data_IF_460107059736
#
_entry.id   IF_460107059736
#
_cell.length_a   1.000
_cell.length_b   1.000
_cell.length_c   1.000
_cell.angle_alpha   90.00
_cell.angle_beta   90.00
_cell.angle_gamma   90.00
#
_symmetry.space_group_name_H-M   'P 1'
#
loop_
_entity.id
_entity.type
_entity.pdbx_description
1 polymer ?
#
# COMPACT_ATOMS: atom_id res chain seq x y z
N UNK A 1 -11.27 -8.09 -0.74
CA UNK A 1 -10.73 -9.08 -0.34
C UNK A 1 -9.02 -9.23 -0.63
N UNK A 2 -9.14 -9.12 -2.15
CA UNK A 2 -7.79 -9.10 -2.40
C UNK A 2 -6.77 -7.84 -1.73
N UNK A 3 -7.74 -6.71 -1.98
CA UNK A 3 -7.26 -5.58 -1.04
C UNK A 3 -6.56 -5.60 0.62
N UNK A 4 -7.37 -6.43 1.38
CA UNK A 4 -7.13 -6.81 2.60
C UNK A 4 -5.88 -7.81 2.69
N UNK A 5 -5.65 -8.65 1.86
CA UNK A 5 -4.84 -9.57 1.74
C UNK A 5 -3.64 -9.03 1.24
N UNK A 6 -3.36 -8.08 0.33
CA UNK A 6 -2.14 -7.40 -0.13
C UNK A 6 -1.47 -6.39 1.10
N UNK A 7 -2.49 -5.78 1.14
CA UNK A 7 -2.01 -4.78 2.62
C UNK A 7 -1.37 -5.86 4.14
N UNK A 8 -1.96 -6.89 3.82
CA UNK A 8 -1.78 -7.37 5.37
C UNK A 8 -0.35 -8.29 4.95
N UNK A 9 -0.17 -9.00 3.90
CA UNK A 9 1.08 -9.24 3.33
C UNK A 9 2.35 -8.34 3.39
N UNK A 10 1.65 -6.90 2.93
CA UNK A 10 3.15 -5.94 2.87
C UNK A 10 3.67 -6.04 4.13
N UNK A 11 2.78 -5.78 5.55
CA UNK A 11 2.80 -5.40 6.94
C UNK A 11 3.95 -6.95 7.23
N UNK A 12 3.27 -8.02 7.46
CA UNK A 12 4.19 -9.14 7.75
C UNK A 12 5.34 -9.20 7.06
N UNK A 13 5.31 -9.19 5.98
CA UNK A 13 6.44 -9.00 5.17
C UNK A 13 7.79 -7.89 5.61
N UNK A 14 7.39 -7.39 6.00
CA UNK A 14 8.34 -5.80 6.38
C UNK A 14 8.72 -6.57 7.65
N UNK A 15 7.42 -6.88 8.59
CA UNK A 15 8.18 -7.58 9.95
C UNK A 15 9.07 -8.88 9.76
N UNK A 16 8.85 -9.48 8.77
CA UNK A 16 9.89 -10.96 8.88
C UNK A 16 11.33 -10.32 8.22
N UNK A 17 11.33 -9.15 7.37
CA UNK A 17 12.70 -8.24 6.92
C UNK A 17 13.22 -8.12 8.19
N UNK A 18 12.75 -7.36 8.87
CA UNK A 18 12.99 -6.25 10.09
C UNK A 18 13.13 -7.29 11.21
N UNK A 19 12.66 -8.14 11.48
CA UNK A 19 12.93 -9.14 12.82
C UNK A 19 13.80 -10.46 12.43
N UNK A 20 14.16 -10.99 11.50
CA UNK A 20 15.62 -11.33 10.82
C UNK A 20 14.67 -12.96 10.68
N UNK A 21 13.32 -13.16 9.97
CA UNK A 21 12.76 -14.43 9.73
C UNK A 21 12.09 -15.11 10.69
N UNK A 22 11.80 -14.24 11.91
CA UNK A 22 10.73 -14.73 13.21
C UNK A 22 10.07 -15.89 12.81
N UNK A 23 9.80 -16.93 12.99
CA UNK A 23 8.90 -17.71 12.90
C UNK A 23 7.71 -17.94 12.99
N UNK A 24 7.44 -16.42 14.02
CA UNK A 24 5.73 -16.68 14.55
C UNK A 24 5.32 -15.99 13.18
N UNK A 25 6.29 -14.94 12.26
CA UNK A 25 6.01 -13.88 11.44
C UNK A 25 5.73 -14.54 10.10
N UNK A 26 6.61 -15.57 9.63
CA UNK A 26 6.52 -16.29 8.83
C UNK A 26 4.97 -17.36 8.81
N UNK A 27 4.77 -17.90 9.87
CA UNK A 27 3.77 -18.66 10.32
C UNK A 27 2.15 -17.70 10.28
N UNK A 28 2.40 -16.61 10.42
CA UNK A 28 1.51 -15.84 9.97
C UNK A 28 0.89 -15.40 8.73
N UNK A 29 2.25 -15.37 7.98
CA UNK A 29 2.18 -15.24 7.00
C UNK A 29 1.59 -16.30 5.76
N UNK A 30 1.66 -17.97 6.32
CA UNK A 30 1.08 -18.87 6.38
C UNK A 30 -0.21 -18.73 6.63
N UNK A 31 -0.96 -18.44 7.50
CA UNK A 31 -2.40 -18.54 8.32
C UNK A 31 -2.68 -17.73 7.16
N UNK A 32 -2.18 -16.37 6.48
CA UNK A 32 -2.81 -15.33 5.59
C UNK A 32 -3.36 -15.79 4.48
N UNK A 33 -2.08 -16.60 3.87
CA UNK A 33 -2.67 -17.50 2.31
C UNK A 33 -3.18 -18.39 2.37
N UNK A 34 -3.55 -19.25 3.59
CA UNK A 34 -4.96 -20.01 3.83
C UNK A 34 -5.68 -19.65 4.00
N UNK A 35 -6.36 -18.09 4.41
CA UNK A 35 -7.65 -17.73 4.80
C UNK A 35 -7.73 -17.03 3.48
N UNK A 36 -6.50 -16.41 2.30
CA UNK A 36 -7.60 -16.24 1.38
C UNK A 36 -7.42 -17.33 -0.08
N UNK A 37 -6.89 -18.42 0.06
CA UNK A 37 -6.85 -19.83 -0.74
C UNK A 37 -8.35 -20.14 -0.61
N UNK A 38 -8.51 -20.29 0.77
CA UNK A 38 -10.43 -20.39 1.21
C UNK A 38 -10.82 -19.24 0.98
N UNK A 39 -11.00 -18.39 0.22
CA UNK A 39 -12.12 -17.05 0.13
C UNK A 39 -12.72 -16.87 1.72
N UNK A 40 -12.12 -16.62 2.37
CA UNK A 40 -12.40 -17.14 4.05
C UNK A 40 -12.14 -15.11 4.64
N UNK A 41 -13.54 -14.23 3.96
CA UNK A 41 -13.15 -12.90 4.32
C UNK A 41 -12.88 -12.51 6.10
N UNK A 42 -14.04 -13.21 6.77
CA UNK A 42 -13.91 -13.43 8.13
C UNK A 42 -13.07 -13.87 9.14
N UNK A 43 -12.02 -14.88 8.29
CA UNK A 43 -10.78 -15.32 8.04
C UNK A 43 -9.29 -14.43 7.97
N UNK A 44 -9.86 -13.57 7.14
CA UNK A 44 -8.86 -12.24 6.24
C UNK A 44 -9.15 -11.49 7.49
N UNK A 45 -10.28 -10.75 8.07
CA UNK A 45 -10.93 -9.66 9.37
C UNK A 45 -9.76 -9.86 10.24
N UNK A 46 -10.09 -11.80 10.75
CA UNK A 46 -9.42 -12.34 12.33
C UNK A 46 -7.83 -11.48 11.88
N UNK A 47 -7.02 -12.72 11.01
CA UNK A 47 -5.72 -11.79 10.82
C UNK A 47 -5.61 -9.92 10.96
N UNK A 48 -6.08 -9.85 9.70
CA UNK A 48 -6.25 -7.98 9.89
C UNK A 48 -5.91 -7.45 11.70
N UNK A 49 -7.04 -8.00 12.44
CA UNK A 49 -6.69 -7.66 13.80
C UNK A 49 -5.57 -7.88 14.44
N UNK A 50 -5.49 -9.07 14.09
CA UNK A 50 -4.24 -8.99 15.37
C UNK A 50 -2.54 -8.58 14.73
N UNK A 51 -2.65 -8.35 13.35
CA UNK A 51 -1.74 -7.81 12.62
C UNK A 51 -2.22 -6.29 12.84
N UNK A 52 -3.21 -5.22 13.33
CA UNK A 52 -3.21 -4.07 13.85
C UNK A 52 -2.85 -4.10 14.86
N UNK A 53 -3.53 -4.83 16.00
CA UNK A 53 -2.73 -4.91 17.36
C UNK A 53 -1.20 -4.78 17.69
N UNK A 54 -0.49 -5.42 16.91
CA UNK A 54 0.60 -5.49 16.97
C UNK A 54 1.42 -4.32 16.57
N UNK A 55 0.83 -4.05 15.13
CA UNK A 55 1.55 -2.47 14.51
C UNK A 55 1.24 -1.07 15.37
N UNK A 56 0.33 -1.32 16.47
CA UNK A 56 0.09 -0.55 17.45
C UNK A 56 0.78 -0.60 18.46
N UNK A 57 1.97 -1.28 18.19
CA UNK A 57 2.66 -1.92 19.42
C UNK A 57 4.37 -1.20 19.03
N UNK A 58 4.31 -1.23 18.10
CA UNK A 58 5.92 -0.72 17.03
C UNK A 58 6.30 0.87 17.41
N UNK A 59 7.28 1.21 17.56
CA UNK A 59 7.88 2.69 17.26
C UNK A 59 6.89 3.40 16.15
N UNK A 60 7.03 4.60 16.36
CA UNK A 60 6.73 5.09 15.63
C UNK A 60 7.57 5.54 14.14
N UNK A 61 8.64 5.52 14.40
CA UNK A 61 9.13 4.98 12.83
C UNK A 61 9.23 4.20 12.05
N UNK A 62 8.41 2.78 13.00
CA UNK A 62 7.89 1.54 12.02
C UNK A 62 6.45 2.08 11.47
N UNK A 63 5.82 2.73 12.45
CA UNK A 63 4.51 2.91 12.49
C UNK A 63 4.21 3.82 10.79
N UNK A 64 5.67 5.02 10.44
CA UNK A 64 5.71 5.73 9.05
C UNK A 64 5.76 4.84 8.19
N UNK A 65 6.53 3.71 8.62
CA UNK A 65 7.00 3.15 7.22
C UNK A 65 5.61 2.14 6.72
N UNK A 66 5.16 0.93 8.04
CA UNK A 66 3.74 0.62 7.70
C UNK A 66 2.90 1.52 6.82
N UNK A 67 2.62 2.38 7.44
CA UNK A 67 1.94 3.73 6.38
C UNK A 67 2.07 3.73 5.18
N UNK A 68 3.96 4.13 5.22
CA UNK A 68 3.55 4.31 3.71
C UNK A 68 3.98 3.14 2.64
N UNK A 69 4.20 2.13 3.27
CA UNK A 69 3.84 0.82 2.28
C UNK A 69 2.23 0.63 2.44
N UNK A 70 1.24 1.19 3.27
CA UNK A 70 -0.03 0.37 2.99
C UNK A 70 -0.73 1.91 2.74
N UNK A 71 0.05 3.09 2.53
CA UNK A 71 -1.28 4.21 2.20
C UNK A 71 -0.51 4.95 0.99
N UNK A 72 -1.15 4.21 0.25
CA UNK A 72 -0.95 4.38 -1.56
C UNK A 72 -0.98 6.42 -1.53
N UNK A 73 -1.84 6.72 -0.75
CA UNK A 73 -1.93 8.42 -0.57
C UNK A 73 -0.65 9.14 -0.28
N UNK A 74 0.14 8.46 0.73
CA UNK A 74 1.31 9.11 1.16
C UNK A 74 2.76 8.92 0.36
N UNK A 75 2.55 7.76 -0.71
CA UNK A 75 2.98 7.59 -1.91
C UNK A 75 2.55 8.76 -3.30
N UNK A 76 1.51 9.16 -3.74
CA UNK A 76 0.82 9.61 -4.47
C UNK A 76 1.56 10.91 -4.13
N UNK A 77 1.69 11.51 -2.82
CA UNK A 77 1.60 13.12 -2.55
C UNK A 77 3.25 12.97 -2.46
N UNK A 78 3.98 11.87 -2.30
CA UNK A 78 5.33 12.53 -2.38
C UNK A 78 5.87 12.25 -3.84
N UNK A 79 4.88 11.40 -4.47
CA UNK A 79 5.65 11.23 -6.19
C UNK A 79 5.12 12.82 -6.88
N UNK A 80 3.84 12.94 -6.15
CA UNK A 80 3.37 14.27 -6.88
C UNK A 80 4.64 15.72 -6.01
N UNK A 81 4.67 15.81 -5.00
CA UNK A 81 6.07 16.64 -4.16
C UNK A 81 6.99 16.55 -4.61
N UNK A 82 7.58 15.42 -5.01
CA UNK A 82 9.41 15.72 -6.10
C UNK A 82 9.17 15.69 -7.42
N UNK A 83 7.94 15.93 -7.79
CA UNK A 83 7.22 16.05 -9.42
C UNK A 83 8.18 15.15 -10.32
N UNK A 84 8.41 13.71 -9.65
CA UNK A 84 8.84 12.35 -10.75
C UNK A 84 8.53 11.35 -10.42
N UNK A 85 8.51 10.37 -11.21
CA UNK A 85 7.62 9.19 -11.59
C UNK A 85 8.92 8.38 -11.18
N UNK A 86 9.28 7.43 -10.30
CA UNK A 86 10.32 6.59 -10.79
C UNK A 86 9.59 5.27 -11.18
N UNK A 87 8.88 4.65 -11.11
CA UNK A 87 8.30 3.07 -11.59
C UNK A 87 7.46 3.41 -12.08
N UNK A 88 6.72 2.03 -12.46
CA UNK A 88 5.29 1.78 -12.89
C UNK A 88 4.23 1.54 -11.69
N UNK A 89 4.75 1.41 -10.97
CA UNK A 89 3.96 1.03 -9.70
C UNK A 89 3.44 2.71 -9.24
N UNK A 90 4.77 3.66 -9.73
CA UNK A 90 4.17 5.09 -8.72
C UNK A 90 2.95 5.41 -9.98
N UNK A 91 3.85 5.48 -11.40
CA UNK A 91 2.52 5.35 -12.72
C UNK A 91 1.10 4.94 -12.42
N UNK A 92 1.09 3.54 -12.01
CA UNK A 92 -0.42 2.72 -12.04
C UNK A 92 -1.17 3.42 -10.87
N UNK A 93 -0.27 3.88 -9.43
CA UNK A 93 -0.95 4.55 -8.09
C UNK A 93 -1.65 5.92 -8.63
N UNK A 94 -1.22 6.72 -9.24
CA UNK A 94 -1.43 8.21 -9.90
C UNK A 94 -2.49 7.80 -11.05
N UNK A 95 -2.15 7.01 -11.62
CA UNK A 95 -3.22 7.05 -12.79
C UNK A 95 -4.87 6.22 -11.95
N UNK A 96 -4.43 5.98 -11.24
CA UNK A 96 -6.09 5.63 -10.05
C UNK A 96 -6.55 6.71 -9.46
N UNK A 97 -5.64 7.62 -9.03
CA UNK A 97 -5.93 8.68 -7.77
C UNK A 97 -6.43 9.49 -9.06
N UNK A 98 -6.44 9.97 -10.33
CA UNK A 98 -6.62 10.65 -11.21
C UNK A 98 -7.85 10.39 -11.65
N UNK A 99 -8.59 8.67 -11.64
CA UNK A 99 -10.03 8.31 -12.15
C UNK A 99 -10.59 8.70 -11.07
N UNK A 100 -10.66 8.31 -9.73
CA UNK A 100 -10.96 8.17 -8.29
C UNK A 100 -11.16 10.54 -8.21
N UNK A 101 -10.48 11.02 -8.46
CA UNK A 101 -10.57 12.66 -8.58
C UNK A 101 -11.88 13.06 -9.77
N UNK A 102 -11.64 12.52 -10.58
CA UNK A 102 -12.60 12.76 -11.77
C UNK A 102 -13.99 12.11 -11.29
N UNK A 103 -13.93 11.14 -11.03
CA UNK A 103 -15.40 10.64 -10.43
C UNK A 103 -16.09 11.54 -8.80
N UNK A 104 -14.90 11.93 -7.97
CA UNK A 104 -15.66 12.74 -7.12
C UNK A 104 -15.48 14.29 -7.61
N UNK A 105 -15.64 14.57 -8.64
CA UNK A 105 -15.56 15.96 -9.15
C UNK A 105 -15.17 17.25 -8.95
N UNK A 106 -13.55 16.81 -7.87
CA UNK A 106 -12.72 16.97 -7.36
C UNK A 106 -11.51 17.95 -7.66
N UNK A 107 -11.10 19.01 -7.70
CA UNK A 107 -9.84 19.24 -7.56
C UNK A 107 -9.25 19.34 -9.05
N UNK A 108 -9.42 20.26 -9.90
CA UNK A 108 -8.87 20.29 -11.15
C UNK A 108 -7.21 20.39 -11.43
N UNK A 109 -6.87 21.18 -10.01
CA UNK A 109 -5.69 21.61 -10.31
C UNK A 109 -4.69 20.67 -9.92
N UNK A 110 -5.44 19.53 -9.36
CA UNK A 110 -4.28 18.39 -8.73
C UNK A 110 -4.32 17.58 -9.95
N UNK A 111 -5.38 17.21 -10.57
CA UNK A 111 -6.07 16.13 -11.90
C UNK A 111 -4.84 16.85 -12.90
N UNK A 112 -4.72 17.88 -13.35
CA UNK A 112 -3.64 18.86 -14.37
C UNK A 112 -2.16 18.33 -13.52
N UNK A 113 -1.51 18.45 -12.46
CA UNK A 113 -0.58 18.29 -11.84
C UNK A 113 -0.03 16.77 -11.97
N UNK A 114 -0.77 15.57 -11.97
CA UNK A 114 -0.87 14.30 -12.20
C UNK A 114 -0.41 13.77 -13.55
N UNK A 115 -1.61 14.81 -14.48
CA UNK A 115 -1.46 14.21 -16.03
C UNK A 115 0.02 14.82 -16.58
N UNK A 116 0.26 15.70 -16.05
CA UNK A 116 1.56 16.39 -16.41
C UNK A 116 2.73 15.05 -16.11
N UNK A 117 2.95 14.79 -14.85
CA UNK A 117 3.77 14.12 -14.40
C UNK A 117 3.24 12.30 -15.23
N UNK A 118 2.39 11.79 -15.32
CA UNK A 118 1.98 10.53 -15.91
C UNK A 118 2.48 10.86 -17.64
N UNK A 119 2.33 11.67 -18.35
CA UNK A 119 2.58 12.67 -19.65
C UNK A 119 4.17 12.28 -19.97
N UNK A 120 4.68 13.16 -18.75
CA UNK A 120 6.32 13.13 -18.79
C UNK A 120 7.02 11.64 -18.58
N UNK A 121 6.40 10.53 -18.16
CA UNK A 121 7.20 9.26 -17.84
C UNK A 121 6.75 8.52 -19.32
N UNK A 122 5.63 9.07 -19.77
CA UNK A 122 5.35 8.16 -20.94
C UNK A 122 6.35 8.22 -21.96
N UNK A 123 6.22 9.82 -22.40
CA UNK A 123 7.26 10.38 -23.15
C UNK A 123 8.55 10.16 -22.94
N UNK A 124 9.10 9.53 -21.84
CA UNK A 124 10.67 9.03 -21.09
C UNK A 124 11.38 7.68 -21.46
N UNK A 125 10.11 6.68 -21.79
CA UNK A 125 10.20 5.30 -21.71
C UNK A 125 10.18 5.21 -23.60
#
# INVERSE_FOLDING_TARGET
MEELYEKNKLIISYMIDKYQDNQLFISLLDILDTQYSKKSLSGLKKVDAEINDWVNTLSSEDLKVINSLTNHEDLIDRTISSGTINSDEDFYLLEKKVCELIEDNKETHLIDTINRLLTKYHLSK
#
